data_IF_177509678134
#
_entry.id   IF_177509678134
#
_cell.length_a   1.000
_cell.length_b   1.000
_cell.length_c   1.000
_cell.angle_alpha   90.00
_cell.angle_beta   90.00
_cell.angle_gamma   90.00
#
_symmetry.space_group_name_H-M   'P 1'
#
loop_
_entity.id
_entity.type
_entity.pdbx_description
1 polymer ?
#
# COMPACT_ATOMS: atom_id res chain seq x y z
N UNK A 1 -2.87 -12.49 18.68
CA UNK A 1 -2.12 -11.10 18.27
C UNK A 1 -2.47 -9.86 17.37
N UNK A 2 -2.99 -8.95 17.09
CA UNK A 2 -3.38 -8.63 16.22
C UNK A 2 -2.19 -7.29 15.39
N UNK A 3 -2.14 -8.27 14.23
CA UNK A 3 -1.34 -7.36 12.94
C UNK A 3 -1.01 -6.39 13.27
N UNK A 4 -0.16 -5.76 13.31
CA UNK A 4 0.29 -4.04 13.45
C UNK A 4 0.30 -3.38 11.74
N UNK A 5 -0.53 -3.01 11.43
CA UNK A 5 -0.47 -2.46 9.32
C UNK A 5 -0.06 -1.09 9.79
N UNK A 6 -0.26 -0.17 10.99
CA UNK A 6 0.46 1.09 11.16
C UNK A 6 1.72 1.23 10.99
N UNK A 7 2.32 0.00 11.35
CA UNK A 7 3.82 -0.24 11.31
C UNK A 7 4.39 -1.68 10.68
N UNK A 8 5.71 -1.16 9.97
CA UNK A 8 6.24 -2.83 9.25
C UNK A 8 7.17 -2.34 8.46
N UNK A 9 8.15 -3.87 8.73
CA UNK A 9 9.01 -3.79 7.87
C UNK A 9 9.45 -4.48 6.66
N UNK A 10 9.88 -3.78 5.59
CA UNK A 10 9.62 -4.11 4.52
C UNK A 10 10.85 -4.58 3.37
N UNK A 11 11.02 -5.30 2.79
CA UNK A 11 12.47 -5.75 2.21
C UNK A 11 12.67 -6.85 2.20
N UNK A 12 14.30 -7.28 2.30
CA UNK A 12 14.91 -6.45 1.63
C UNK A 12 14.67 -5.98 0.47
N UNK A 13 15.03 -4.74 -0.28
CA UNK A 13 15.00 -4.34 -1.64
C UNK A 13 15.78 -4.67 -2.21
N UNK A 14 15.54 -4.37 -3.39
CA UNK A 14 16.73 -4.73 -4.48
C UNK A 14 17.99 -4.71 -4.20
N UNK A 15 18.28 -3.68 -3.60
CA UNK A 15 19.66 -3.07 -3.06
C UNK A 15 20.14 -4.11 -1.55
N UNK A 16 19.55 -4.95 -1.20
CA UNK A 16 19.88 -5.33 0.17
C UNK A 16 19.14 -4.29 1.64
N UNK A 17 18.78 -3.33 1.10
CA UNK A 17 17.91 -2.85 2.34
C UNK A 17 16.45 -3.34 2.93
N UNK A 18 16.64 -2.73 4.24
CA UNK A 18 15.64 -3.02 4.79
C UNK A 18 14.53 -1.76 5.37
N UNK A 19 13.41 -1.95 5.02
CA UNK A 19 12.73 0.16 5.30
C UNK A 19 11.42 -0.71 6.22
N UNK A 20 11.41 0.41 6.99
CA UNK A 20 10.69 0.80 8.13
C UNK A 20 9.43 1.58 7.40
N UNK A 21 7.93 1.37 7.40
CA UNK A 21 6.87 1.78 6.86
C UNK A 21 6.23 1.86 7.66
N UNK A 22 5.22 3.48 7.91
CA UNK A 22 4.29 3.64 8.94
C UNK A 22 3.62 4.28 8.43
N UNK A 23 1.81 3.87 8.55
CA UNK A 23 1.09 4.30 8.14
C UNK A 23 0.82 5.96 8.41
N UNK A 24 0.00 6.93 7.70
CA UNK A 24 0.05 8.05 7.83
C UNK A 24 -1.46 8.24 8.05
N UNK A 25 -2.45 7.87 7.20
CA UNK A 25 -3.99 8.45 6.75
C UNK A 25 -4.06 7.85 6.05
N UNK A 26 -5.71 7.90 6.04
CA UNK A 26 -6.67 6.78 4.66
C UNK A 26 -7.40 8.30 4.72
N UNK A 27 -8.07 8.70 3.37
CA UNK A 27 -8.94 9.56 3.37
C UNK A 27 -9.69 9.47 1.69
N UNK A 28 -10.73 9.28 1.52
CA UNK A 28 -11.57 9.48 0.11
C UNK A 28 -11.31 10.70 -0.29
N UNK A 29 -10.77 10.23 -1.78
CA UNK A 29 -9.98 11.27 -2.97
C UNK A 29 -11.38 11.11 -3.92
N UNK A 30 -11.14 12.61 -4.22
CA UNK A 30 -12.25 12.96 -5.59
C UNK A 30 -11.01 13.21 -6.73
N UNK A 31 -11.25 12.60 -7.86
CA UNK A 31 -10.37 12.95 -9.07
C UNK A 31 -11.19 13.59 -10.39
N UNK A 32 -10.85 14.47 -10.49
CA UNK A 32 -11.59 15.56 -11.22
C UNK A 32 -12.03 15.30 -12.64
N UNK A 33 -11.03 13.83 -13.27
CA UNK A 33 -11.20 13.34 -14.65
C UNK A 33 -11.63 11.87 -14.24
N UNK A 34 -11.70 11.04 -13.24
CA UNK A 34 -11.74 9.56 -13.19
C UNK A 34 -12.66 9.90 -11.39
N UNK A 35 -13.38 8.57 -11.23
CA UNK A 35 -14.62 7.98 -10.25
C UNK A 35 -13.22 8.28 -8.84
N UNK A 36 -13.67 7.91 -7.34
CA UNK A 36 -13.40 8.59 -6.28
C UNK A 36 -11.93 7.44 -6.38
N UNK A 37 -11.04 7.80 -5.46
CA UNK A 37 -10.20 7.01 -5.09
C UNK A 37 -10.24 7.09 -3.45
N UNK A 38 -9.71 5.67 -2.72
CA UNK A 38 -9.27 5.76 -1.58
C UNK A 38 -7.84 5.85 -1.03
N UNK A 39 -7.46 6.83 -1.04
CA UNK A 39 -5.98 7.22 -1.45
C UNK A 39 -5.36 7.03 0.71
N UNK A 40 -4.33 5.77 0.55
CA UNK A 40 -3.33 5.81 1.78
C UNK A 40 -2.41 6.21 2.17
N UNK A 41 -1.68 7.11 3.03
CA UNK A 41 -0.40 7.86 2.93
C UNK A 41 0.11 6.90 3.73
N UNK A 42 1.71 6.63 3.55
CA UNK A 42 2.49 6.18 4.18
C UNK A 42 3.47 6.90 3.94
N UNK A 43 4.76 6.68 5.08
CA UNK A 43 6.13 7.27 5.52
C UNK A 43 6.97 5.75 5.73
N UNK A 44 8.03 6.14 4.70
CA UNK A 44 9.10 4.59 5.53
C UNK A 44 10.46 5.61 5.05
N UNK A 45 11.41 4.71 5.65
CA UNK A 45 12.84 4.99 5.99
C UNK A 45 13.54 3.77 5.83
N UNK A 46 15.02 3.94 5.52
CA UNK A 46 15.84 3.66 5.65
C UNK A 46 16.57 3.58 7.21
N UNK A 47 16.76 2.29 8.35
CA UNK A 47 17.59 2.40 9.21
C UNK A 47 18.78 2.23 8.96
N UNK A 48 19.80 2.77 9.46
CA UNK A 48 21.32 2.62 8.96
C UNK A 48 22.14 3.77 9.52
N UNK A 49 23.22 3.96 9.63
CA UNK A 49 23.98 4.90 10.14
C UNK A 49 23.85 5.88 8.99
N UNK A 50 23.55 7.21 9.32
CA UNK A 50 23.39 8.25 8.81
C UNK A 50 22.51 8.63 8.11
N UNK A 51 21.78 7.36 7.99
CA UNK A 51 20.59 7.73 6.79
C UNK A 51 18.92 7.97 7.66
N UNK A 52 18.43 8.32 8.72
CA UNK A 52 17.68 8.83 9.34
C UNK A 52 16.62 9.97 8.65
N UNK A 53 17.63 10.59 8.23
CA UNK A 53 16.75 11.57 7.46
C UNK A 53 16.24 11.04 5.82
N UNK A 54 16.46 10.02 5.61
CA UNK A 54 15.73 9.97 4.13
C UNK A 54 14.90 9.40 4.23
N UNK A 55 14.20 10.09 4.97
CA UNK A 55 12.28 9.54 4.76
C UNK A 55 11.40 10.09 3.34
N UNK A 56 10.60 9.03 3.05
CA UNK A 56 9.59 9.59 1.86
C UNK A 56 8.52 9.17 2.23
N UNK A 57 8.06 9.63 1.14
CA UNK A 57 6.27 9.54 1.46
C UNK A 57 5.76 8.97 0.28
N UNK A 58 4.80 8.22 0.39
CA UNK A 58 4.18 7.44 -0.57
C UNK A 58 2.73 7.48 -0.53
N UNK A 59 1.75 7.81 -1.67
CA UNK A 59 0.49 7.54 -1.33
C UNK A 59 -0.15 6.43 -2.49
N UNK A 60 -1.20 5.27 -2.07
CA UNK A 60 -1.55 4.19 -2.62
C UNK A 60 -2.86 4.62 -2.93
N UNK A 61 -3.11 5.10 -4.19
CA UNK A 61 -4.33 4.80 -4.73
C UNK A 61 -5.26 4.18 -4.77
N UNK A 62 -6.24 3.97 -4.16
CA UNK A 62 -7.29 2.73 -4.63
C UNK A 62 -8.32 3.48 -5.50
N UNK A 63 -9.03 2.71 -6.86
CA UNK A 63 -9.95 3.53 -7.69
C UNK A 63 -11.20 2.61 -7.08
N UNK A 64 -12.25 3.18 -6.40
CA UNK A 64 -12.94 2.81 -6.20
C UNK A 64 -14.34 2.38 -6.72
N UNK A 65 -14.33 2.08 -8.21
CA UNK A 65 -14.98 0.81 -8.79
C UNK A 65 -13.90 0.02 -8.44
N UNK A 66 -12.81 -0.66 -8.70
CA UNK A 66 -11.60 -1.27 -8.44
C UNK A 66 -12.05 -2.14 -7.27
N UNK A 67 -12.44 -1.31 -6.22
CA UNK A 67 -12.52 -2.27 -4.62
C UNK A 67 -13.90 -2.65 -4.48
N UNK A 68 -15.13 -2.21 -5.11
CA UNK A 68 -16.58 -2.64 -5.33
C UNK A 68 -15.97 -3.91 -6.10
N UNK A 69 -15.49 -3.81 -7.31
CA UNK A 69 -15.09 -5.27 -8.09
C UNK A 69 -14.53 -6.17 -7.38
N UNK A 70 -13.90 -5.67 -6.26
CA UNK A 70 -12.61 -6.54 -5.67
C UNK A 70 -13.78 -7.66 -4.14
N UNK A 71 -14.39 -6.38 -3.95
CA UNK A 71 -15.17 -7.06 -2.98
C UNK A 71 -15.98 -8.20 -3.25
N UNK A 72 -16.94 -7.39 -4.16
CA UNK A 72 -17.50 -8.55 -4.89
C UNK A 72 -17.10 -10.12 -5.17
N UNK A 73 -15.76 -10.08 -5.84
CA UNK A 73 -14.97 -10.96 -5.99
C UNK A 73 -14.57 -11.85 -4.78
N UNK A 74 -14.47 -11.37 -4.03
CA UNK A 74 -13.90 -12.02 -2.79
C UNK A 74 -14.83 -12.40 -1.86
N UNK A 75 -15.98 -11.55 -1.64
CA UNK A 75 -16.74 -11.54 -0.70
C UNK A 75 -16.09 -10.82 0.42
N UNK A 76 -15.22 -10.35 0.53
CA UNK A 76 -14.84 -9.26 1.56
C UNK A 76 -15.27 -7.81 1.77
N UNK A 77 -15.77 -7.44 2.70
CA UNK A 77 -16.26 -6.48 2.90
C UNK A 77 -15.36 -4.93 2.47
N UNK A 78 -16.35 -3.82 2.30
CA UNK A 78 -14.83 -2.93 2.18
C UNK A 78 -15.28 -1.82 3.08
N UNK A 79 -13.91 -1.55 3.90
CA UNK A 79 -13.98 -1.23 4.93
C UNK A 79 -12.64 -0.74 4.54
N UNK A 80 -12.32 0.59 5.46
CA UNK A 80 -11.30 1.24 5.79
C UNK A 80 -9.63 0.27 6.27
N UNK A 81 -9.95 -0.43 7.05
CA UNK A 81 -8.68 -1.66 7.74
C UNK A 81 -8.38 -2.34 6.76
N UNK A 82 -9.19 -2.44 5.83
CA UNK A 82 -9.03 -3.74 4.38
C UNK A 82 -8.57 -2.78 3.20
N UNK A 83 -9.23 -1.54 3.03
CA UNK A 83 -8.23 -0.68 2.09
C UNK A 83 -7.05 -0.25 3.16
N UNK A 84 -6.40 -0.32 3.92
CA UNK A 84 -5.22 0.04 4.52
C UNK A 84 -4.27 -1.27 4.03
N UNK A 85 -4.69 -2.73 4.16
CA UNK A 85 -3.99 -3.96 4.35
C UNK A 85 -3.87 -4.11 2.89
N UNK A 86 -4.98 -3.63 2.09
CA UNK A 86 -4.38 -3.66 0.23
C UNK A 86 -3.39 -2.67 -0.02
N UNK A 87 -3.55 -1.70 0.23
CA UNK A 87 -2.11 -0.83 0.14
C UNK A 87 -1.09 -0.99 1.19
N UNK A 88 -1.22 -1.15 2.00
CA UNK A 88 0.26 -1.44 2.93
C UNK A 88 0.79 -3.23 1.93
N UNK A 89 0.11 -3.97 1.79
CA UNK A 89 0.80 -5.07 1.20
C UNK A 89 1.43 -4.75 -0.42
N UNK A 90 0.37 -3.79 -1.09
CA UNK A 90 1.53 -3.76 -2.18
C UNK A 90 2.21 -2.94 -1.83
N UNK A 91 2.34 -1.84 -1.17
CA UNK A 91 3.69 -0.93 -1.06
C UNK A 91 5.14 -1.74 -0.37
N UNK A 92 4.54 -2.69 -0.26
CA UNK A 92 5.55 -4.26 0.57
C UNK A 92 6.24 -4.50 -0.47
N UNK A 93 5.02 -4.92 -1.77
CA UNK A 93 6.11 -5.57 -2.89
C UNK A 93 6.26 -4.62 -3.58
N UNK A 94 5.92 -3.24 -3.49
CA UNK A 94 6.98 -2.16 -4.55
C UNK A 94 8.68 -2.09 -3.19
N UNK A 95 8.43 -2.15 -2.44
CA UNK A 95 9.97 -2.20 -1.39
C UNK A 95 10.48 -3.22 -2.14
N UNK A 96 9.99 -4.54 -1.82
CA UNK A 96 10.89 -5.74 -2.45
C UNK A 96 11.16 -6.15 -4.11
N UNK A 97 10.26 -5.59 -4.59
CA UNK A 97 10.76 -6.06 -5.92
C UNK A 97 11.39 -4.47 -6.61
N UNK A 98 11.69 -3.74 -5.91
CA UNK A 98 11.96 -2.33 -6.98
C UNK A 98 11.19 -1.56 -7.75
N UNK A 99 9.95 -1.81 -8.19
CA UNK A 99 8.87 -1.77 -8.88
C UNK A 99 8.45 -0.19 -8.27
N UNK A 100 8.57 0.86 -9.59
CA UNK A 100 7.50 2.32 -8.82
C UNK A 100 8.09 2.89 -7.67
N UNK A 101 9.28 2.55 -7.62
CA UNK A 101 9.81 3.29 -6.18
C UNK A 101 10.02 4.25 -6.19
N UNK A 102 10.52 4.89 -7.35
CA UNK A 102 10.68 6.54 -7.57
C UNK A 102 9.56 7.32 -7.47
N UNK A 103 7.86 7.08 -7.49
CA UNK A 103 6.86 7.30 -7.28
C UNK A 103 6.63 7.91 -6.16
N UNK A 104 5.63 9.03 -6.18
CA UNK A 104 5.11 9.63 -4.72
C UNK A 104 3.80 8.91 -4.75
N UNK A 105 2.65 9.23 -6.16
CA UNK A 105 1.57 8.66 -5.62
C UNK A 105 1.60 7.40 -6.91
N UNK A 106 0.79 6.06 -6.15
CA UNK A 106 1.19 5.06 -7.17
C UNK A 106 -0.57 4.45 -7.66
N UNK A 107 -1.53 4.68 -8.11
CA UNK A 107 -2.74 4.43 -8.63
C UNK A 107 -2.76 2.60 -9.08
N UNK A 108 -3.16 1.45 -8.26
CA UNK A 108 -3.41 0.15 -8.74
C UNK A 108 -4.26 0.24 -9.73
N UNK A 109 -4.08 -1.08 -10.58
CA UNK A 109 -5.00 -1.24 -11.55
C UNK A 109 -5.87 -2.51 -11.17
N UNK A 110 -6.30 -3.02 -11.82
CA UNK A 110 -7.47 -4.40 -11.13
C UNK A 110 -6.86 -5.12 -10.62
N UNK A 111 -5.76 -5.59 -11.83
CA UNK A 111 -5.33 -6.92 -11.79
C UNK A 111 -4.24 -7.02 -10.69
N UNK A 112 -3.71 -5.42 -10.42
CA UNK A 112 -2.63 -5.84 -9.08
C UNK A 112 -3.10 -5.81 -8.06
N UNK A 113 -4.54 -5.48 -7.77
CA UNK A 113 -5.45 -5.10 -6.22
C UNK A 113 -5.55 -6.83 -6.13
N UNK A 114 -6.08 -7.45 -7.38
CA UNK A 114 -6.85 -8.96 -7.67
C UNK A 114 -5.53 -9.73 -6.74
N UNK A 115 -4.06 -8.92 -7.06
CA UNK A 115 -2.97 -10.29 -6.61
C UNK A 115 -2.78 -10.03 -4.98
N UNK A 116 -2.73 -8.60 -5.09
CA UNK A 116 -2.75 -8.46 -3.43
C UNK A 116 -3.53 -9.12 -2.39
N UNK A 117 -5.03 -9.19 -2.81
CA UNK A 117 -5.80 -9.39 -2.25
C UNK A 117 -5.81 -10.68 -1.90
N UNK A 118 -5.10 -11.39 -2.65
CA UNK A 118 -5.14 -13.01 -2.69
C UNK A 118 -3.62 -13.06 -1.92
N UNK A 119 -2.53 -12.49 -1.69
CA UNK A 119 -1.95 -12.65 -1.14
C UNK A 119 -2.77 -12.05 1.01
N UNK A 120 -3.39 -11.46 0.76
CA UNK A 120 -3.85 -11.63 1.72
C UNK A 120 -4.54 -12.46 2.26
N UNK A 121 -5.23 -13.32 1.59
CA UNK A 121 -5.98 -14.52 2.02
C UNK A 121 -5.63 -15.17 2.59
N UNK A 122 -6.67 -15.78 3.78
CA UNK A 122 -5.81 -17.08 4.15
C UNK A 122 -5.93 -18.02 4.13
N UNK A 123 -5.71 -18.99 3.97
CA UNK A 123 -5.43 -20.27 3.77
C UNK A 123 -6.20 -21.34 4.34
#
# INVERSE_FOLDING_TARGET
MVENTRRFEAGPDPFGRTWEVEFRWLQTGISIRHADTVDVKFVLWTEGPGEKEDKQEKVIALPHPHLLTLSAETGHALTDPWCMRLAARHLKYMIESGEDLEKTLVTLSLPAMQRVASDLQPV
#
